data_IF_245435526376
#
_entry.id   IF_245435526376
#
_cell.length_a   1.000
_cell.length_b   1.000
_cell.length_c   1.000
_cell.angle_alpha   90.00
_cell.angle_beta   90.00
_cell.angle_gamma   90.00
#
_symmetry.space_group_name_H-M   'P 1'
#
loop_
_entity.id
_entity.type
_entity.pdbx_description
1 polymer ?
#
# COMPACT_ATOMS: atom_id res chain seq x y z
N UNK A 1 -7.28 -22.83 -18.74
CA UNK A 1 -7.61 -22.93 -17.25
C UNK A 1 -6.39 -23.00 -15.90
N UNK A 2 -5.30 -23.81 -16.28
CA UNK A 2 -4.32 -23.90 -15.34
C UNK A 2 -3.25 -22.39 -15.59
N UNK A 3 -3.03 -22.00 -16.22
CA UNK A 3 -1.96 -20.98 -16.47
C UNK A 3 -2.93 -19.73 -16.07
N UNK A 4 -3.89 -19.41 -15.51
CA UNK A 4 -4.47 -18.59 -14.58
C UNK A 4 -4.34 -18.81 -13.40
N UNK A 5 -4.39 -20.03 -12.90
CA UNK A 5 -4.38 -20.16 -11.24
C UNK A 5 -2.52 -20.45 -11.09
N UNK A 6 -1.58 -20.56 -11.75
CA UNK A 6 -0.41 -20.27 -11.64
C UNK A 6 -0.22 -18.86 -11.34
N UNK A 7 -0.52 -17.88 -12.29
CA UNK A 7 -0.34 -16.69 -12.49
C UNK A 7 -0.63 -15.56 -11.53
N UNK A 8 -2.48 -16.26 -10.63
CA UNK A 8 -2.80 -15.87 -9.82
C UNK A 8 -1.87 -16.35 -8.19
N UNK A 9 -1.48 -17.40 -8.02
CA UNK A 9 -1.01 -17.78 -7.44
C UNK A 9 0.67 -16.69 -6.91
N UNK A 10 1.31 -17.02 -8.54
CA UNK A 10 2.50 -15.58 -8.38
C UNK A 10 2.48 -14.30 -8.00
N UNK A 11 1.23 -13.87 -8.11
CA UNK A 11 0.63 -12.50 -7.61
C UNK A 11 0.17 -12.76 -6.36
N UNK A 12 0.06 -13.40 -5.06
CA UNK A 12 -0.49 -13.53 -3.95
C UNK A 12 0.88 -13.91 -3.42
N UNK A 13 1.90 -14.53 -3.83
CA UNK A 13 2.93 -14.44 -3.23
C UNK A 13 4.40 -13.49 -3.46
N UNK A 14 3.67 -12.34 -4.78
CA UNK A 14 4.34 -11.15 -4.90
C UNK A 14 3.88 -9.72 -3.44
N UNK A 15 2.92 -10.14 -3.74
CA UNK A 15 1.82 -9.62 -2.57
C UNK A 15 2.28 -9.87 -1.77
N UNK A 16 2.17 -10.97 -0.73
CA UNK A 16 2.51 -11.41 0.26
C UNK A 16 4.19 -10.88 0.99
N UNK A 17 5.42 -10.57 -0.31
CA UNK A 17 6.61 -10.26 -0.09
C UNK A 17 6.70 -8.52 0.20
N UNK A 18 5.66 -7.98 -1.05
CA UNK A 18 5.42 -6.26 -0.32
C UNK A 18 4.77 -6.12 0.89
N UNK A 19 3.74 -7.30 1.30
CA UNK A 19 3.45 -6.88 2.55
C UNK A 19 4.06 -6.77 3.59
N UNK A 20 5.41 -7.94 3.31
CA UNK A 20 6.44 -7.88 4.14
C UNK A 20 7.34 -6.98 4.70
N UNK A 21 7.99 -6.10 3.11
CA UNK A 21 8.25 -4.82 2.91
C UNK A 21 7.64 -3.73 3.79
N UNK A 22 6.79 -4.13 3.21
CA UNK A 22 5.65 -2.64 3.48
C UNK A 22 5.57 -2.73 5.24
N UNK A 23 5.62 -3.63 5.83
CA UNK A 23 5.64 -3.76 7.27
C UNK A 23 7.11 -3.55 7.99
N UNK A 24 7.91 -4.06 7.54
CA UNK A 24 9.23 -3.73 8.59
C UNK A 24 10.17 -2.69 8.04
N UNK A 25 10.02 -2.27 6.81
CA UNK A 25 10.69 -0.71 6.01
C UNK A 25 9.71 -0.13 5.45
N UNK A 26 8.78 0.32 6.10
CA UNK A 26 7.76 1.36 5.17
C UNK A 26 8.01 2.84 4.64
N UNK A 27 9.37 2.53 3.70
CA UNK A 27 10.06 3.47 2.85
C UNK A 27 9.01 3.64 1.48
N UNK A 28 8.64 5.16 1.24
CA UNK A 28 7.50 5.31 -0.18
C UNK A 28 7.68 4.15 -1.44
N UNK A 29 9.01 3.62 -1.62
CA UNK A 29 8.93 2.68 -2.55
C UNK A 29 8.03 1.45 -1.84
N UNK A 30 8.58 0.95 -0.87
CA UNK A 30 7.49 -0.07 -0.64
C UNK A 30 6.24 -0.11 -0.39
N UNK A 31 6.33 0.67 0.22
CA UNK A 31 4.37 1.23 0.15
C UNK A 31 3.84 1.60 -1.28
N UNK A 32 4.39 2.27 -2.29
CA UNK A 32 3.86 2.18 -3.34
C UNK A 32 4.44 0.61 -4.13
N UNK A 33 4.92 -0.01 -3.85
CA UNK A 33 5.13 -1.30 -4.92
C UNK A 33 3.86 -2.36 -3.87
N UNK A 34 3.84 -2.44 -2.42
CA UNK A 34 2.39 -2.71 -2.15
C UNK A 34 1.54 -2.21 -2.75
N UNK A 35 0.98 -1.08 -2.43
CA UNK A 35 -0.06 -0.96 -3.59
C UNK A 35 -0.18 -1.07 -4.77
N UNK A 36 0.89 -1.01 -5.81
CA UNK A 36 0.88 -1.65 -7.62
C UNK A 36 0.52 -3.01 -7.43
N UNK A 37 1.36 -3.90 -6.35
CA UNK A 37 0.81 -5.38 -6.60
C UNK A 37 -0.90 -5.45 -6.00
N UNK A 38 -1.21 -4.98 -5.10
CA UNK A 38 -2.51 -5.04 -4.60
C UNK A 38 -3.27 -4.38 -5.63
N UNK A 39 -3.38 -3.47 -6.18
CA UNK A 39 -4.24 -3.15 -7.47
C UNK A 39 -3.94 -3.84 -8.75
N UNK A 40 -2.74 -4.58 -9.19
CA UNK A 40 -2.98 -5.67 -10.05
C UNK A 40 -3.31 -7.05 -9.80
N UNK A 41 -3.89 -7.34 -8.38
CA UNK A 41 -4.38 -8.67 -7.81
C UNK A 41 -5.54 -8.34 -8.17
N UNK A 42 -6.49 -7.23 -7.63
CA UNK A 42 -7.90 -6.46 -7.38
C UNK A 42 -7.82 -6.86 -9.08
N UNK A 43 -7.56 -6.34 -10.10
CA UNK A 43 -7.70 -6.00 -11.79
C UNK A 43 -7.71 -7.39 -12.35
N UNK A 44 -6.43 -8.57 -11.65
CA UNK A 44 -6.98 -9.86 -12.41
C UNK A 44 -7.95 -10.66 -11.41
N UNK A 45 -8.33 -10.54 -10.30
CA UNK A 45 -9.80 -10.98 -9.80
C UNK A 45 -11.11 -11.02 -10.31
N UNK A 46 -11.06 -9.38 -10.61
CA UNK A 46 -11.98 -8.92 -11.22
C UNK A 46 -12.35 -9.14 -12.67
N UNK A 47 -11.37 -9.27 -13.22
CA UNK A 47 -11.11 -10.11 -14.40
C UNK A 47 -11.72 -11.62 -14.54
N UNK A 48 -10.81 -12.88 -14.01
CA UNK A 48 -11.27 -13.98 -13.82
C UNK A 48 -12.25 -14.76 -13.17
N UNK A 49 -12.65 -13.48 -11.96
CA UNK A 49 -13.63 -14.06 -10.91
C UNK A 49 -14.91 -13.19 -11.19
N UNK A 50 -15.71 -13.62 -12.25
CA UNK A 50 -16.85 -12.57 -12.51
C UNK A 50 -17.93 -12.80 -11.45
N UNK A 51 -17.79 -14.12 -10.47
CA UNK A 51 -18.87 -13.91 -9.37
C UNK A 51 -18.00 -14.75 -8.69
N UNK A 52 -17.35 -13.81 -7.52
CA UNK A 52 -16.57 -14.01 -6.34
C UNK A 52 -17.60 -14.90 -5.57
N UNK A 53 -16.90 -15.88 -4.98
CA UNK A 53 -17.79 -15.95 -3.48
C UNK A 53 -17.34 -14.69 -2.35
N UNK A 54 -17.68 -15.33 -1.45
CA UNK A 54 -18.13 -15.15 0.54
C UNK A 54 -16.92 -14.24 0.74
N UNK A 55 -15.82 -15.17 0.47
CA UNK A 55 -14.46 -15.69 0.46
C UNK A 55 -13.83 -14.68 0.27
N UNK A 56 -13.62 -14.28 -1.19
CA UNK A 56 -13.34 -13.60 -2.50
C UNK A 56 -13.37 -12.38 -2.18
N UNK A 57 -15.18 -12.40 -2.07
CA UNK A 57 -15.28 -10.87 -1.73
C UNK A 57 -14.90 -10.09 -0.35
N UNK A 58 -14.96 -11.17 0.89
CA UNK A 58 -14.11 -10.80 2.33
C UNK A 58 -12.51 -10.06 1.63
N UNK A 59 -11.70 -11.12 0.89
CA UNK A 59 -10.66 -10.73 0.63
C UNK A 59 -10.10 -9.88 -0.22
N UNK A 60 -10.63 -9.60 -1.06
CA UNK A 60 -10.92 -8.23 -1.89
C UNK A 60 -11.18 -6.82 -1.04
N UNK A 61 -11.92 -6.87 0.17
CA UNK A 61 -12.59 -6.01 0.82
C UNK A 61 -11.64 -5.91 2.03
N UNK A 62 -11.22 -6.49 2.36
CA UNK A 62 -9.40 -6.30 2.60
C UNK A 62 -8.35 -5.56 2.57
N UNK A 63 -8.07 -6.21 1.12
CA UNK A 63 -7.02 -5.49 0.08
C UNK A 63 -7.52 -3.88 -0.04
N UNK A 64 -8.85 -3.56 -0.40
CA UNK A 64 -8.94 -2.23 -0.56
C UNK A 64 -8.81 -1.72 0.52
N UNK A 65 -9.15 -2.01 1.85
CA UNK A 65 -9.18 -1.41 3.23
C UNK A 65 -7.62 -1.30 3.40
N UNK A 66 -6.89 -2.34 3.13
CA UNK A 66 -5.75 -1.95 3.50
C UNK A 66 -4.79 -0.78 2.51
N UNK A 67 -5.17 -1.39 0.90
CA UNK A 67 -4.42 -0.23 0.10
C UNK A 67 -4.88 1.51 0.55
N UNK A 68 -6.07 1.69 0.65
CA UNK A 68 -6.64 2.71 1.02
C UNK A 68 -5.45 3.29 2.30
N UNK A 69 -5.43 2.46 3.30
CA UNK A 69 -4.26 3.13 4.48
C UNK A 69 -2.62 3.30 3.71
N UNK A 70 -2.07 2.20 3.01
CA UNK A 70 -1.55 2.74 2.25
C UNK A 70 -1.40 4.14 1.66
N UNK A 71 -2.60 4.69 0.75
CA UNK A 71 -2.73 5.61 -0.31
C UNK A 71 -2.38 6.75 0.74
N UNK A 72 -3.07 6.42 1.91
CA UNK A 72 -2.43 8.17 3.04
C UNK A 72 -1.15 8.22 2.77
N UNK A 73 -0.35 7.11 2.90
CA UNK A 73 1.12 7.43 3.51
C UNK A 73 1.71 8.08 2.09
N UNK A 74 1.46 6.98 0.82
CA UNK A 74 1.68 7.52 -0.33
C UNK A 74 1.26 8.89 -0.53
N UNK A 75 0.35 9.40 -0.73
CA UNK A 75 -0.26 10.97 -0.96
C UNK A 75 0.99 11.56 -0.41
N UNK A 76 1.12 11.82 1.29
CA UNK A 76 2.09 12.29 1.98
C UNK A 76 3.62 12.53 1.21
N UNK A 77 3.75 11.38 0.72
CA UNK A 77 5.39 11.09 -0.02
C UNK A 77 5.41 11.52 -0.89
N UNK A 78 4.41 11.53 -1.90
CA UNK A 78 4.91 12.41 -3.11
C UNK A 78 4.46 14.07 -2.71
N UNK A 79 3.48 14.27 -1.92
CA UNK A 79 3.15 15.62 -1.44
C UNK A 79 4.86 16.44 -0.83
N UNK A 80 5.44 15.53 0.16
CA UNK A 80 6.83 15.72 0.78
C UNK A 80 7.75 16.01 -0.48
N UNK A 81 7.92 15.02 -1.43
CA UNK A 81 8.92 14.89 -2.66
C UNK A 81 8.77 16.63 -3.56
N UNK A 82 7.42 16.64 -3.61
CA UNK A 82 6.80 17.86 -4.45
C UNK A 82 7.13 18.89 -3.50
N UNK A 83 7.05 19.20 -2.73
CA UNK A 83 7.70 20.38 -1.86
C UNK A 83 8.87 20.63 -1.61
N UNK A 84 9.75 19.56 -1.69
CA UNK A 84 11.29 19.16 -1.67
C UNK A 84 12.19 19.52 -2.95
N UNK A 85 11.12 19.46 -3.66
CA UNK A 85 11.24 20.22 -5.40
C UNK A 85 10.99 21.69 -5.76
N UNK A 86 10.29 21.72 -4.88
CA UNK A 86 10.04 23.38 -4.99
C UNK A 86 11.13 24.66 -4.96
N UNK A 87 11.60 25.38 -5.47
CA UNK A 87 12.38 26.45 -5.02
C UNK A 87 12.06 27.50 -4.61
N UNK A 88 11.95 27.84 -3.45
CA UNK A 88 10.89 28.88 -2.46
C UNK A 88 12.12 29.54 -2.07
N UNK A 89 12.80 30.72 -2.48
CA UNK A 89 13.76 31.71 -2.74
C UNK A 89 13.36 32.89 -0.96
N UNK A 90 11.73 33.05 -1.29
CA UNK A 90 11.37 33.96 -0.73
C UNK A 90 11.13 33.72 1.53
N UNK A 91 10.34 32.64 1.25
CA UNK A 91 10.07 32.44 2.48
C UNK A 91 10.43 30.35 2.64
N UNK A 92 12.10 30.50 3.36
CA UNK A 92 12.38 29.35 3.95
C UNK A 92 12.47 28.63 5.14
N UNK A 93 11.63 29.38 5.81
CA UNK A 93 11.19 28.90 7.22
C UNK A 93 10.00 28.53 7.00
N UNK A 94 9.04 29.23 6.38
CA UNK A 94 7.33 28.41 5.78
C UNK A 94 7.58 27.15 5.23
N UNK A 95 8.18 26.68 4.40
CA UNK A 95 8.86 25.34 4.06
C UNK A 95 9.15 24.84 4.58
N UNK A 96 10.42 24.88 5.42
CA UNK A 96 10.74 23.99 6.23
C UNK A 96 9.69 23.50 7.44
N UNK A 97 8.46 24.18 8.19
CA UNK A 97 7.35 24.43 8.86
C UNK A 97 6.82 23.20 8.49
N UNK A 98 6.29 23.71 6.97
CA UNK A 98 5.02 22.64 6.03
C UNK A 98 5.97 21.55 5.87
N UNK A 99 7.03 21.30 5.88
CA UNK A 99 7.71 19.69 5.59
C UNK A 99 7.94 19.11 7.31
N UNK A 100 8.17 19.77 8.03
CA UNK A 100 8.10 19.09 9.58
C UNK A 100 6.82 18.63 9.56
N UNK A 101 5.85 19.06 9.47
CA UNK A 101 4.44 19.14 10.05
C UNK A 101 3.80 17.67 9.25
N UNK A 102 4.18 17.85 7.59
CA UNK A 102 3.68 16.38 6.58
C UNK A 102 4.76 15.61 7.22
N UNK A 103 5.83 15.37 7.26
CA UNK A 103 6.29 14.57 7.80
C UNK A 103 5.77 13.52 9.14
N UNK A 104 5.63 14.47 9.79
CA UNK A 104 4.63 13.62 11.18
C UNK A 104 3.51 13.81 11.25
N UNK A 105 2.43 14.26 9.98
CA UNK A 105 1.27 13.19 9.95
C UNK A 105 1.64 11.66 8.80
N UNK A 106 2.78 11.82 8.33
CA UNK A 106 3.33 10.88 7.51
C UNK A 106 3.92 9.81 8.54
N UNK A 107 3.88 10.17 9.37
CA UNK A 107 4.06 8.93 10.63
C UNK A 107 4.01 8.75 11.08
N UNK A 108 2.76 9.36 11.73
CA UNK A 108 1.06 8.84 12.37
C UNK A 108 0.45 7.73 11.56
N UNK A 109 0.23 8.52 9.63
CA UNK A 109 -0.26 7.62 8.81
C UNK A 109 0.34 5.74 8.54
N UNK A 110 1.87 5.95 8.78
CA UNK A 110 2.69 5.05 8.57
C UNK A 110 2.48 3.81 9.81
N UNK A 111 2.50 4.25 11.07
CA UNK A 111 2.26 3.62 11.87
C UNK A 111 0.85 2.84 11.76
N UNK A 112 -0.17 3.34 11.85
CA UNK A 112 -1.83 3.13 11.07
C UNK A 112 -1.52 2.03 10.43
N UNK A 113 -1.13 2.23 9.01
CA UNK A 113 -0.32 1.14 8.31
C UNK A 113 -0.05 -0.25 8.51
N UNK A 114 1.06 -0.22 9.23
CA UNK A 114 2.15 -1.33 9.68
C UNK A 114 1.42 -2.05 10.69
N UNK A 115 0.76 -1.42 11.76
CA UNK A 115 -0.31 -2.30 13.03
C UNK A 115 -1.39 -2.85 11.91
N UNK A 116 -1.72 -1.98 10.94
CA UNK A 116 -2.69 -3.14 9.64
C UNK A 116 -1.98 -4.32 9.04
N UNK A 117 -1.27 -4.28 8.54
CA UNK A 117 -0.34 -4.94 7.78
C UNK A 117 -0.16 -6.19 8.96
N UNK A 118 0.27 -6.04 10.07
CA UNK A 118 0.80 -6.26 11.13
C UNK A 118 -0.20 -7.53 11.93
N UNK A 119 -1.36 -7.08 12.32
CA UNK A 119 -2.21 -7.38 13.53
C UNK A 119 -2.42 -9.45 12.54
N UNK A 120 -3.16 -9.32 11.66
CA UNK A 120 -3.54 -10.26 11.30
C UNK A 120 -3.43 -10.66 9.57
N UNK A 121 -3.53 -9.79 8.88
CA UNK A 121 -3.74 -9.81 7.08
C UNK A 121 -2.75 -10.75 7.05
N UNK A 122 -1.63 -10.74 7.38
CA UNK A 122 -0.26 -11.63 6.16
C UNK A 122 -0.80 -12.62 6.63
N UNK A 123 -0.94 -12.93 7.60
CA UNK A 123 -0.81 -14.41 8.65
C UNK A 123 -2.16 -15.83 7.93
N UNK A 124 -3.15 -14.58 7.32
CA UNK A 124 -4.79 -14.80 6.51
C UNK A 124 -3.87 -15.23 4.81
N UNK A 125 -2.88 -14.19 4.21
CA UNK A 125 -3.09 -14.49 2.96
C UNK A 125 -1.78 -15.00 3.00
N UNK A 126 -1.32 -15.35 3.60
CA UNK A 126 0.06 -16.21 3.54
C UNK A 126 -0.31 -18.23 3.48
N UNK A 127 -1.76 -18.52 4.00
CA UNK A 127 -2.15 -19.33 3.88
C UNK A 127 -2.86 -19.40 2.38
N UNK A 128 -3.29 -18.50 1.52
CA UNK A 128 -3.40 -19.31 0.41
C UNK A 128 -2.71 -18.63 -0.74
#
# INVERSE_FOLDING_TARGET
>A
MSVDQERIHLLFRKLGRQIAKASNKPQSQNVHQFRTATRRLEAVLEELVPEPDRNQRKLLKQLARLRRRAGRVRDLDVQIAALRSLKMSEEPGRKTQLLRNLLEIRSQREKKLVDALDTDTVRDLRKR
#
